data_IF_494220462201
#
_entry.id   IF_494220462201
#
_cell.length_a   1.000
_cell.length_b   1.000
_cell.length_c   1.000
_cell.angle_alpha   90.00
_cell.angle_beta   90.00
_cell.angle_gamma   90.00
#
_symmetry.space_group_name_H-M   'P 1'
#
loop_
_entity.id
_entity.type
_entity.pdbx_description
1 polymer ?
#
# COMPACT_ATOMS: atom_id res chain seq x y z
N UNK A 1 -23.73 13.64 -7.59
CA UNK A 1 -24.05 12.68 -6.82
C UNK A 1 -22.80 12.24 -5.95
N UNK A 2 -22.56 13.38 -4.93
CA UNK A 2 -21.69 12.97 -3.97
C UNK A 2 -21.70 12.03 -3.14
N UNK A 3 -21.41 10.94 -3.19
CA UNK A 3 -22.44 9.76 -2.08
C UNK A 3 -21.11 10.12 -0.63
N UNK A 4 -22.23 10.50 0.28
CA UNK A 4 -22.03 11.13 1.65
C UNK A 4 -21.50 10.33 2.50
N UNK A 5 -20.41 9.17 2.27
CA UNK A 5 -19.53 8.28 3.47
C UNK A 5 -18.47 7.41 2.34
N UNK A 6 -17.47 8.87 2.26
CA UNK A 6 -16.13 8.24 2.23
C UNK A 6 -15.02 7.50 3.21
N UNK A 7 -16.41 6.78 3.69
CA UNK A 7 -15.64 5.92 5.45
C UNK A 7 -14.45 5.15 5.18
N UNK A 8 -13.42 5.35 5.04
CA UNK A 8 -12.62 4.65 4.81
C UNK A 8 -12.24 3.42 6.42
N UNK A 9 -12.14 2.46 5.93
CA UNK A 9 -11.77 1.01 6.83
C UNK A 9 -10.42 0.68 6.84
N UNK A 10 -10.05 0.34 7.80
CA UNK A 10 -8.81 -0.12 8.00
C UNK A 10 -8.71 -1.45 8.81
N UNK A 11 -8.01 -2.47 7.38
CA UNK A 11 -8.13 -4.03 7.51
C UNK A 11 -7.04 -4.02 8.08
N UNK A 12 -6.37 -4.97 8.83
CA UNK A 12 -5.24 -5.78 9.07
C UNK A 12 -5.04 -7.30 8.66
N UNK A 13 -6.75 -7.95 7.75
CA UNK A 13 -6.45 -9.01 7.41
C UNK A 13 -6.41 -8.62 5.88
N UNK A 14 -5.14 -9.45 4.88
CA UNK A 14 -4.94 -8.60 3.61
C UNK A 14 -5.44 -9.80 3.00
N UNK A 15 -6.51 -9.51 1.83
CA UNK A 15 -7.36 -10.42 1.14
C UNK A 15 -5.96 -10.77 -0.08
N UNK A 16 -6.31 -12.44 -0.77
CA UNK A 16 -5.24 -12.63 -2.01
C UNK A 16 -6.04 -11.33 -3.14
N UNK A 17 -7.30 -10.36 -3.30
CA UNK A 17 -7.46 -9.43 -4.04
C UNK A 17 -6.08 -8.32 -3.92
N UNK A 18 -6.24 -7.69 -2.38
CA UNK A 18 -5.55 -6.83 -1.66
C UNK A 18 -4.21 -6.74 -2.34
N UNK A 19 -3.24 -7.99 -2.39
CA UNK A 19 -1.73 -8.33 -2.53
C UNK A 19 -2.13 -8.24 -3.75
N UNK A 20 -3.09 -8.57 -5.17
CA UNK A 20 -2.88 -8.80 -6.96
C UNK A 20 -3.14 -6.93 -6.40
N UNK A 21 -3.88 -6.02 -5.91
CA UNK A 21 -3.90 -4.76 -6.64
C UNK A 21 -2.49 -4.39 -6.28
N UNK A 22 -1.91 -4.70 -5.11
CA UNK A 22 -0.28 -3.79 -4.38
C UNK A 22 0.48 -4.59 -5.45
N UNK A 23 0.57 -5.82 -6.32
CA UNK A 23 1.67 -5.97 -6.40
C UNK A 23 1.25 -6.05 -8.32
N UNK A 24 0.14 -5.31 -8.78
CA UNK A 24 0.13 -4.57 -9.83
C UNK A 24 0.66 -3.13 -10.07
N UNK A 25 0.16 -2.38 -8.93
CA UNK A 25 0.57 -1.20 -8.78
C UNK A 25 1.96 -1.02 -8.55
N UNK A 26 3.02 -1.58 -7.44
CA UNK A 26 4.05 -1.97 -7.35
C UNK A 26 4.92 -2.06 -8.70
N UNK A 27 4.16 -3.03 -9.66
CA UNK A 27 5.37 -3.63 -10.74
C UNK A 27 6.29 -2.61 -11.21
N UNK A 28 7.22 -3.16 -11.57
CA UNK A 28 8.15 -2.27 -12.25
C UNK A 28 9.50 -1.55 -11.48
N UNK A 29 8.69 -1.30 -9.91
CA UNK A 29 9.70 -0.89 -8.64
C UNK A 29 10.61 -2.42 -8.55
N UNK A 30 12.05 -1.91 -9.39
CA UNK A 30 13.08 -3.21 -8.60
C UNK A 30 13.78 -3.07 -7.51
N UNK A 31 14.18 -4.43 -6.79
CA UNK A 31 15.06 -4.23 -5.49
C UNK A 31 14.18 -4.27 -4.31
N UNK A 32 12.86 -3.50 -4.18
CA UNK A 32 12.20 -3.93 -2.98
C UNK A 32 11.31 -4.59 -2.83
N UNK A 33 11.01 -5.27 -1.62
CA UNK A 33 9.76 -6.09 -1.67
C UNK A 33 9.00 -5.57 -0.35
N UNK A 34 7.60 -5.47 -0.82
CA UNK A 34 6.71 -4.76 -0.25
C UNK A 34 5.54 -5.85 0.17
N UNK A 35 5.56 -6.45 1.68
CA UNK A 35 4.64 -6.96 2.71
C UNK A 35 3.81 -6.60 3.30
N UNK A 36 2.45 -6.72 2.64
CA UNK A 36 1.23 -5.56 3.38
C UNK A 36 1.35 -6.01 4.60
N UNK A 37 0.51 -5.53 5.92
CA UNK A 37 0.30 -5.45 7.22
C UNK A 37 -1.19 -4.88 7.40
N UNK A 38 -0.93 -4.35 6.62
CA UNK A 38 -2.56 -3.51 7.01
C UNK A 38 -2.82 -2.54 5.44
N UNK A 39 -3.67 -2.53 5.49
CA UNK A 39 -4.83 -1.73 4.30
C UNK A 39 -5.82 -1.00 4.75
N UNK A 40 -5.68 0.29 4.13
CA UNK A 40 -6.83 1.47 4.49
C UNK A 40 -7.61 1.31 2.95
N UNK A 41 -9.01 1.20 3.43
CA UNK A 41 -9.33 1.80 2.19
C UNK A 41 -10.66 2.18 1.90
N UNK A 42 -11.25 2.67 0.87
CA UNK A 42 -12.81 2.85 1.07
C UNK A 42 -13.71 2.20 0.29
N UNK A 43 -12.62 1.17 0.06
CA UNK A 43 -13.77 -0.27 -0.92
C UNK A 43 -14.32 -0.29 -2.16
N UNK A 44 -13.60 0.57 -2.62
CA UNK A 44 -14.00 1.16 -4.27
C UNK A 44 -12.52 1.14 -4.80
N UNK A 45 -11.84 2.41 -5.03
CA UNK A 45 -10.95 3.52 -5.74
C UNK A 45 -10.01 3.73 -4.65
N UNK A 46 -10.16 3.79 -3.28
CA UNK A 46 -8.98 4.45 -2.92
C UNK A 46 -8.07 3.65 -1.73
N UNK A 47 -6.80 3.29 -2.29
CA UNK A 47 -6.03 1.99 -1.02
C UNK A 47 -4.58 3.00 -0.54
N UNK A 48 -4.77 2.31 0.61
CA UNK A 48 -3.33 2.84 1.78
C UNK A 48 -3.04 1.43 2.31
N UNK A 49 -1.79 1.24 1.46
CA UNK A 49 -1.03 0.13 2.37
C UNK A 49 0.00 0.58 3.34
N UNK A 50 -0.01 -0.27 4.29
CA UNK A 50 1.00 0.19 5.15
C UNK A 50 1.50 -1.14 4.79
N UNK A 51 2.94 -1.24 4.44
CA UNK A 51 4.15 -2.20 4.03
C UNK A 51 5.09 -2.12 4.92
N UNK A 52 5.84 -3.27 5.16
CA UNK A 52 7.08 -3.68 5.55
C UNK A 52 7.59 -4.04 4.42
N UNK A 53 8.36 -3.01 4.07
CA UNK A 53 9.57 -2.94 2.73
C UNK A 53 10.75 -3.31 3.12
N UNK A 54 11.36 -4.37 2.39
CA UNK A 54 12.96 -4.92 2.55
C UNK A 54 14.02 -4.82 1.72
N UNK A 55 14.59 -4.09 1.11
CA UNK A 55 15.32 -3.73 0.30
C UNK A 55 16.50 -5.04 0.30
N UNK A 56 16.46 -5.48 -1.77
CA UNK A 56 17.49 -6.29 -2.02
C UNK A 56 18.71 -6.05 -2.06
N UNK A 57 19.03 -4.78 -2.29
CA UNK A 57 20.36 -4.66 -2.59
C UNK A 57 20.98 -4.83 -1.31
N UNK A 58 21.14 -3.94 0.11
CA UNK A 58 21.90 -4.35 0.96
C UNK A 58 20.98 -4.34 2.41
N UNK A 59 22.19 -4.31 3.49
CA UNK A 59 21.66 -4.78 4.78
C UNK A 59 20.64 -3.53 5.60
N UNK A 60 19.83 -2.85 4.49
CA UNK A 60 19.21 -1.70 5.19
C UNK A 60 18.14 -2.48 5.91
N UNK A 61 17.67 -2.26 7.07
CA UNK A 61 16.83 -2.49 8.01
C UNK A 61 15.48 -2.30 7.33
N UNK A 62 14.34 -3.35 7.89
CA UNK A 62 12.98 -3.50 7.51
C UNK A 62 12.56 -2.20 7.89
N UNK A 63 12.07 -1.15 6.17
CA UNK A 63 11.21 0.09 6.99
C UNK A 63 9.67 -0.29 6.94
N UNK A 64 9.12 1.00 7.46
CA UNK A 64 7.71 0.78 7.38
C UNK A 64 7.41 1.88 6.10
N UNK A 65 6.35 1.46 4.99
CA UNK A 65 6.20 2.31 4.35
C UNK A 65 4.57 2.58 3.90
N UNK A 66 3.78 3.26 3.38
CA UNK A 66 2.40 3.75 3.35
C UNK A 66 2.46 3.93 1.55
N UNK A 67 1.91 3.05 1.23
CA UNK A 67 2.11 2.80 -0.33
C UNK A 67 0.52 3.51 -0.91
N UNK A 68 0.21 4.63 -1.25
CA UNK A 68 -0.60 4.81 -2.08
C UNK A 68 -1.57 4.76 -3.37
N UNK A 69 -2.36 3.49 -3.63
CA UNK A 69 -3.27 3.11 -4.70
C UNK A 69 -4.54 3.61 -5.24
N UNK A 70 -4.34 4.76 -6.17
CA UNK A 70 -5.86 4.78 -7.00
C UNK A 70 -6.53 3.63 -8.01
N UNK A 71 -7.70 3.20 -7.76
CA UNK A 71 -8.01 2.01 -8.87
C UNK A 71 -8.00 2.66 -9.92
N UNK A 72 -8.10 3.15 -10.94
CA UNK A 72 -8.58 3.94 -12.31
C UNK A 72 -8.55 3.14 -13.53
N UNK A 73 -10.61 2.97 -13.64
CA UNK A 73 -11.15 2.02 -15.13
C UNK A 73 -10.49 0.43 -14.50
N UNK A 74 -10.27 -0.42 -13.57
CA UNK A 74 -9.98 -1.51 -13.03
C UNK A 74 -8.82 -1.58 -13.00
N UNK A 75 -7.51 -0.52 -13.18
CA UNK A 75 -6.10 -0.72 -13.63
C UNK A 75 -5.88 -0.18 -11.73
N UNK A 76 -4.73 -0.54 -11.20
CA UNK A 76 -4.61 0.02 -9.79
C UNK A 76 -2.70 0.69 -10.32
N UNK A 77 -2.92 1.91 -9.88
CA UNK A 77 -1.85 2.93 -9.80
C UNK A 77 -1.25 2.98 -8.92
N UNK A 78 -0.11 3.65 -9.06
CA UNK A 78 0.82 3.96 -7.89
C UNK A 78 0.50 5.45 -7.80
N UNK A 79 0.05 6.45 -6.62
CA UNK A 79 0.23 7.43 -6.70
C UNK A 79 1.97 7.75 -5.63
N UNK A 80 2.07 7.00 -4.94
CA UNK A 80 3.17 7.35 -4.02
C UNK A 80 3.59 6.15 -3.12
N UNK A 81 4.56 6.01 -2.24
CA UNK A 81 5.63 5.69 -1.26
C UNK A 81 5.93 6.75 -0.25
N UNK A 82 5.53 6.71 0.98
CA UNK A 82 6.01 7.27 2.16
C UNK A 82 6.67 6.63 2.82
N UNK A 83 7.99 6.49 3.34
CA UNK A 83 8.11 5.96 4.82
C UNK A 83 7.59 6.76 5.86
N UNK A 84 7.31 5.42 6.65
CA UNK A 84 7.04 5.92 7.89
C UNK A 84 8.51 6.02 8.84
N UNK A 85 8.90 6.87 9.56
CA UNK A 85 9.60 6.62 10.33
C UNK A 85 9.49 6.23 11.82
N UNK A 86 10.30 5.36 12.19
CA UNK A 86 10.13 4.62 13.39
C UNK A 86 10.23 5.73 14.40
N UNK A 87 9.20 5.95 14.84
CA UNK A 87 9.34 7.30 15.92
C UNK A 87 10.90 6.74 16.59
N UNK A 88 11.78 8.18 17.27
CA UNK A 88 12.81 8.17 18.01
C UNK A 88 12.22 8.11 19.54
N UNK A 89 12.30 6.75 20.15
CA UNK A 89 11.96 6.59 21.40
C UNK A 89 13.55 6.84 22.31
#
# INVERSE_FOLDING_TARGET
MINENNQMEIRKDITIEDKEILSKAVDGINGWDFNPIAVITNGYDEYYFICKVKTIIENLQMKIAKISIKINERIPRLLGIEEIPESIG
#
